data_IF_108615343538
#
_entry.id   IF_108615343538
#
_cell.length_a   1.000
_cell.length_b   1.000
_cell.length_c   1.000
_cell.angle_alpha   90.00
_cell.angle_beta   90.00
_cell.angle_gamma   90.00
#
_symmetry.space_group_name_H-M   'P 1'
#
loop_
_entity.id
_entity.type
_entity.pdbx_description
1 polymer ?
#
# COMPACT_ATOMS: atom_id res chain seq x y z
N UNK A 1 4.27 -0.26 -47.52
CA UNK A 1 4.90 -0.36 -46.12
C UNK A 1 4.99 0.26 -45.03
N UNK A 2 4.76 -0.60 -44.04
CA UNK A 2 4.19 -0.10 -42.01
C UNK A 2 5.22 1.04 -41.65
N UNK A 3 4.82 2.30 -41.55
CA UNK A 3 5.90 3.14 -41.01
C UNK A 3 6.03 2.48 -39.84
N UNK A 4 7.01 2.75 -39.09
CA UNK A 4 7.77 2.93 -37.64
C UNK A 4 6.96 3.66 -36.97
N UNK A 5 6.09 3.57 -36.30
CA UNK A 5 5.74 4.45 -35.24
C UNK A 5 6.39 4.30 -34.00
N UNK A 6 6.78 5.27 -33.70
CA UNK A 6 7.84 5.68 -32.17
C UNK A 6 7.09 6.56 -31.39
N UNK A 7 6.92 5.36 -30.07
CA UNK A 7 5.79 5.76 -29.27
C UNK A 7 6.59 5.84 -27.56
N UNK A 8 6.21 6.21 -26.68
CA UNK A 8 6.63 6.79 -25.44
C UNK A 8 5.54 6.02 -24.20
N UNK A 9 5.73 5.47 -23.39
CA UNK A 9 5.25 4.48 -22.13
C UNK A 9 5.40 5.71 -20.33
N UNK A 10 4.18 5.83 -20.18
CA UNK A 10 5.03 6.26 -18.60
C UNK A 10 5.52 5.09 -17.99
N UNK A 11 5.93 5.76 -16.52
CA UNK A 11 6.32 4.14 -16.00
C UNK A 11 5.11 3.65 -15.04
N UNK A 12 4.13 4.10 -14.69
CA UNK A 12 3.05 3.52 -14.68
C UNK A 12 2.07 2.71 -15.69
N UNK A 13 2.49 3.05 -16.67
CA UNK A 13 1.62 1.95 -18.21
C UNK A 13 2.90 0.81 -18.16
N UNK A 14 4.08 1.06 -17.92
CA UNK A 14 5.03 0.06 -18.03
C UNK A 14 4.68 -1.29 -16.95
N UNK A 15 4.43 -0.46 -15.78
CA UNK A 15 4.18 -1.35 -14.76
C UNK A 15 2.59 -2.16 -14.64
N UNK A 16 2.13 -1.49 -15.49
CA UNK A 16 0.75 -1.93 -15.81
C UNK A 16 0.24 -3.19 -16.82
N UNK A 17 1.19 -3.02 -17.49
CA UNK A 17 1.79 -4.23 -18.46
C UNK A 17 2.40 -4.92 -18.04
N UNK A 18 3.34 -4.59 -17.34
CA UNK A 18 4.51 -5.47 -17.11
C UNK A 18 4.54 -5.60 -15.35
N UNK A 19 3.21 -5.93 -14.56
CA UNK A 19 3.08 -6.21 -13.10
C UNK A 19 3.99 -7.12 -12.44
N UNK A 20 4.29 -8.47 -13.37
CA UNK A 20 5.10 -9.17 -12.82
C UNK A 20 6.77 -8.61 -12.25
N UNK A 21 7.01 -7.79 -12.94
CA UNK A 21 8.40 -6.92 -12.40
C UNK A 21 8.39 -6.67 -10.73
N UNK A 22 7.09 -6.26 -11.04
CA UNK A 22 6.96 -5.61 -9.10
C UNK A 22 6.03 -6.70 -8.07
N UNK A 23 6.44 -7.87 -8.86
CA UNK A 23 5.38 -9.19 -7.64
C UNK A 23 4.19 -9.40 -7.79
N UNK A 24 3.21 -8.37 -8.88
CA UNK A 24 2.01 -8.75 -8.53
C UNK A 24 1.34 -9.50 -9.37
N UNK A 25 2.46 -10.47 -10.00
CA UNK A 25 2.12 -11.67 -11.14
C UNK A 25 1.05 -12.62 -10.94
N UNK A 26 0.23 -12.92 -9.82
CA UNK A 26 -1.15 -13.68 -9.50
C UNK A 26 -1.60 -13.35 -8.51
N UNK A 27 -3.20 -13.43 -7.97
CA UNK A 27 -3.36 -13.15 -7.19
C UNK A 27 -2.99 -13.39 -5.45
N UNK A 28 -2.13 -14.42 -5.48
CA UNK A 28 -1.55 -14.60 -4.23
C UNK A 28 -0.02 -13.90 -4.15
N UNK A 29 0.76 -14.09 -4.75
CA UNK A 29 1.62 -13.05 -4.84
C UNK A 29 1.20 -11.91 -4.69
N UNK A 30 0.69 -11.39 -5.11
CA UNK A 30 -0.26 -10.04 -5.20
C UNK A 30 -0.44 -9.39 -4.07
N UNK A 31 -1.32 -10.34 -2.92
CA UNK A 31 -1.74 -10.27 -1.43
C UNK A 31 -0.35 -9.83 -1.01
N UNK A 32 0.03 -11.34 -0.89
CA UNK A 32 1.61 -10.91 -0.54
C UNK A 32 2.23 -9.94 -0.35
N UNK A 33 3.04 -9.91 -1.76
CA UNK A 33 3.62 -8.72 -1.92
C UNK A 33 2.71 -7.27 -1.15
N UNK A 34 1.69 -7.01 -1.50
CA UNK A 34 1.00 -5.60 -1.07
C UNK A 34 1.34 -5.86 0.52
N UNK A 35 0.98 -6.64 1.16
CA UNK A 35 1.26 -6.54 2.84
C UNK A 35 2.08 -5.88 2.87
N UNK A 36 3.41 -7.27 2.37
CA UNK A 36 4.71 -6.80 2.56
C UNK A 36 5.48 -5.27 2.68
N UNK A 37 5.25 -4.52 1.16
CA UNK A 37 5.55 -3.55 0.75
C UNK A 37 5.13 -2.40 1.51
N UNK A 38 3.62 -2.43 2.36
CA UNK A 38 3.29 -1.37 2.68
C UNK A 38 3.51 -1.79 4.50
N UNK A 39 4.06 -2.15 5.14
CA UNK A 39 4.23 -2.96 6.14
C UNK A 39 5.66 -2.47 6.14
N UNK A 40 6.69 -3.05 5.40
CA UNK A 40 7.29 -2.42 5.36
C UNK A 40 8.25 -0.69 5.58
N UNK A 41 7.46 -0.20 4.25
CA UNK A 41 7.28 1.70 4.45
C UNK A 41 6.75 1.49 6.11
N UNK A 42 6.28 1.14 6.43
CA UNK A 42 5.30 1.61 8.13
C UNK A 42 6.50 1.42 8.95
N UNK A 43 6.96 0.05 8.80
CA UNK A 43 8.61 0.01 9.74
C UNK A 43 9.34 1.24 9.75
N UNK A 44 9.90 1.38 8.64
CA UNK A 44 10.77 2.51 7.84
C UNK A 44 10.22 3.90 8.22
N UNK A 45 9.10 4.13 8.21
CA UNK A 45 8.66 5.80 8.80
C UNK A 45 8.76 5.28 10.36
N UNK A 46 8.16 4.47 11.06
CA UNK A 46 8.27 4.54 12.73
C UNK A 46 9.47 4.55 13.35
N UNK A 47 10.66 3.90 12.49
CA UNK A 47 12.20 3.76 12.61
C UNK A 47 12.78 5.49 12.13
N UNK A 48 12.31 6.03 11.15
CA UNK A 48 12.54 7.56 10.91
C UNK A 48 12.36 8.72 12.29
N UNK A 49 10.24 7.74 12.57
CA UNK A 49 10.13 9.04 13.39
C UNK A 49 10.75 8.54 15.25
N UNK A 50 11.85 7.28 14.83
CA UNK A 50 12.44 6.77 16.57
C UNK A 50 11.12 6.77 17.59
N UNK A 51 10.29 5.95 17.11
CA UNK A 51 9.25 5.47 17.66
C UNK A 51 8.95 3.96 17.68
N UNK A 52 8.60 3.31 18.49
CA UNK A 52 8.25 1.56 18.60
C UNK A 52 6.88 1.84 17.69
N UNK A 53 7.20 0.60 16.61
CA UNK A 53 6.46 0.67 15.51
C UNK A 53 5.16 -0.16 16.27
N UNK A 54 3.93 0.76 15.48
CA UNK A 54 2.34 0.31 15.92
C UNK A 54 1.84 0.42 14.86
N UNK A 55 1.39 -1.09 14.55
CA UNK A 55 0.97 -1.32 13.14
C UNK A 55 -0.41 -1.80 13.07
N UNK A 56 -1.38 -1.65 13.04
CA UNK A 56 -2.57 -2.07 12.55
C UNK A 56 -3.00 -2.79 11.12
N UNK A 57 -2.58 -4.13 10.65
CA UNK A 57 -2.71 -4.94 9.43
C UNK A 57 -4.36 -5.11 9.27
N UNK A 58 -5.17 -5.20 8.89
CA UNK A 58 -6.52 -5.97 8.69
C UNK A 58 -6.46 -6.61 7.04
N UNK A 59 -6.70 -7.18 6.55
CA UNK A 59 -7.44 -8.39 5.42
C UNK A 59 -9.00 -8.57 5.82
N UNK A 60 -10.10 -8.13 5.34
CA UNK A 60 -11.30 -7.88 4.99
C UNK A 60 -11.59 -8.72 3.72
N UNK A 61 -11.78 -9.59 3.49
CA UNK A 61 -13.20 -10.21 2.14
C UNK A 61 -14.42 -9.50 2.38
N UNK A 62 -14.65 -9.09 0.86
CA UNK A 62 -16.17 -8.55 0.63
C UNK A 62 -16.71 -9.61 -0.33
N UNK A 63 -17.66 -10.04 0.01
CA UNK A 63 -18.34 -10.91 -0.48
C UNK A 63 -19.35 -10.77 -2.18
N UNK A 64 -18.76 -10.21 -2.98
CA UNK A 64 -19.24 -9.34 -4.59
C UNK A 64 -18.97 -10.53 -5.03
N UNK A 65 -18.24 -11.90 -5.12
CA UNK A 65 -18.39 -12.48 -6.32
C UNK A 65 -18.12 -14.28 -5.79
N UNK A 66 -19.17 -14.77 -6.56
CA UNK A 66 -19.70 -15.84 -6.07
C UNK A 66 -19.22 -16.85 -6.87
N UNK A 67 -18.47 -17.14 -7.67
CA UNK A 67 -18.38 -17.86 -9.29
C UNK A 67 -16.38 -17.79 -9.59
N UNK A 68 -15.44 -17.18 -9.12
CA UNK A 68 -14.53 -16.82 -9.49
C UNK A 68 -13.52 -17.65 -8.27
N UNK A 69 -12.04 -18.25 -9.15
CA UNK A 69 -10.84 -18.76 -7.88
C UNK A 69 -10.76 -17.96 -6.90
N UNK A 70 -10.77 -16.25 -7.51
CA UNK A 70 -10.29 -15.05 -6.67
C UNK A 70 -11.48 -14.74 -5.89
N UNK A 71 -10.76 -13.35 -5.03
CA UNK A 71 -11.74 -12.83 -3.99
C UNK A 71 -11.66 -11.66 -4.17
N UNK A 72 -12.36 -10.80 -3.51
CA UNK A 72 -11.77 -9.23 -3.74
C UNK A 72 -11.79 -9.25 -2.01
N UNK A 73 -10.43 -8.50 -1.85
CA UNK A 73 -10.22 -8.16 -0.51
C UNK A 73 -10.05 -6.88 0.39
N UNK A 74 -10.75 -6.13 0.97
CA UNK A 74 -9.73 -4.53 1.70
C UNK A 74 -8.71 -4.99 2.32
N UNK A 75 -7.73 -4.64 1.92
CA UNK A 75 -6.56 -4.28 2.92
C UNK A 75 -6.59 -3.05 3.62
N UNK A 76 -6.16 -2.63 4.65
CA UNK A 76 -6.42 -1.73 5.87
C UNK A 76 -4.83 -2.17 6.18
N UNK A 77 -3.52 -1.19 6.58
CA UNK A 77 -2.44 -0.78 7.22
C UNK A 77 -2.69 0.31 7.95
N UNK A 78 -2.30 0.87 8.81
CA UNK A 78 -2.01 1.76 9.57
C UNK A 78 -1.26 1.49 10.63
N UNK A 79 -0.06 2.86 10.66
CA UNK A 79 0.89 3.20 10.94
C UNK A 79 0.90 4.29 11.73
N UNK A 80 1.75 4.66 13.10
CA UNK A 80 2.18 5.67 14.01
C UNK A 80 3.33 6.04 13.21
N UNK A 81 3.96 6.02 12.26
CA UNK A 81 4.92 6.70 11.78
C UNK A 81 5.42 8.04 11.41
N UNK A 82 6.20 8.51 10.85
CA UNK A 82 6.48 9.77 10.53
C UNK A 82 5.13 10.68 9.89
N UNK A 83 3.63 9.77 9.04
CA UNK A 83 3.10 10.66 8.32
C UNK A 83 3.59 11.04 7.22
N UNK A 84 2.73 11.76 6.39
CA UNK A 84 3.06 12.37 5.17
C UNK A 84 2.16 13.06 4.58
N UNK A 85 3.19 14.43 4.70
CA UNK A 85 2.47 15.94 4.68
C UNK A 85 1.96 15.94 3.32
N UNK A 86 0.46 16.91 3.50
CA UNK A 86 -0.69 16.64 2.48
C UNK A 86 -0.50 17.09 1.59
N UNK A 87 0.55 17.84 1.04
CA UNK A 87 1.13 18.10 -0.27
C UNK A 87 1.89 16.78 -1.60
N UNK A 88 2.82 16.07 -0.45
CA UNK A 88 3.12 15.21 -0.78
C UNK A 88 2.28 13.79 -0.76
N UNK A 89 1.42 13.84 -0.44
CA UNK A 89 0.43 12.38 0.03
C UNK A 89 0.10 11.70 -1.55
N UNK A 90 -0.93 12.90 -2.46
CA UNK A 90 -0.93 12.37 -3.64
C UNK A 90 0.40 11.68 -4.57
N UNK A 91 1.24 12.49 -4.37
CA UNK A 91 2.78 11.75 -5.60
C UNK A 91 3.19 10.59 -4.59
N UNK A 92 3.43 10.45 -3.25
CA UNK A 92 3.62 9.73 -2.54
C UNK A 92 3.06 7.95 -3.01
N UNK A 93 1.77 8.10 -3.35
CA UNK A 93 0.75 7.13 -3.71
C UNK A 93 0.36 6.78 -4.66
N UNK A 94 0.53 7.95 -5.75
CA UNK A 94 0.16 8.07 -7.07
C UNK A 94 0.92 8.47 -8.25
N UNK A 95 1.84 8.93 -7.69
CA UNK A 95 3.31 8.20 -8.95
C UNK A 95 3.91 7.16 -8.47
N UNK A 96 4.67 6.87 -9.53
CA UNK A 96 5.51 5.63 -9.62
C UNK A 96 7.16 6.47 -9.64
N UNK A 97 8.49 5.89 -8.77
CA UNK A 97 9.40 6.59 -8.92
C UNK A 97 9.25 8.02 -8.53
N UNK A 98 8.19 7.90 -7.00
CA UNK A 98 8.16 9.33 -6.30
C UNK A 98 8.44 8.58 -4.81
N UNK A 99 9.52 9.65 -4.21
CA UNK A 99 9.15 8.95 -2.66
C UNK A 99 10.80 9.41 -2.06
N UNK A 100 10.43 9.58 -1.05
CA UNK A 100 11.67 10.50 0.11
C UNK A 100 12.97 9.68 0.11
N UNK A 101 12.96 8.37 -0.40
CA UNK A 101 14.35 7.16 0.11
C UNK A 101 15.16 7.26 -0.80
N UNK A 102 15.29 8.27 -1.72
CA UNK A 102 16.73 8.61 -2.71
C UNK A 102 17.68 8.79 -2.39
N UNK A 103 18.08 9.62 -0.79
CA UNK A 103 19.08 9.73 -0.42
C UNK A 103 19.48 8.44 0.10
N UNK A 104 21.16 8.02 0.07
CA UNK A 104 21.50 7.04 0.51
C UNK A 104 21.72 6.79 2.06
N UNK A 105 20.26 6.32 2.64
CA UNK A 105 19.96 5.73 3.66
C UNK A 105 19.47 4.51 3.80
N UNK A 106 19.54 3.35 4.73
CA UNK A 106 19.38 2.44 4.56
C UNK A 106 17.94 2.47 5.08
N UNK A 107 17.19 1.36 4.23
CA UNK A 107 16.06 1.63 4.47
C UNK A 107 14.86 0.12 3.89
N UNK A 108 14.34 -0.51 3.76
CA UNK A 108 14.04 -1.63 3.81
C UNK A 108 12.98 -1.47 1.90
N UNK A 109 12.66 -0.38 1.72
CA UNK A 109 12.03 -0.59 0.63
C UNK A 109 12.96 0.86 -0.41
N UNK A 110 13.39 0.49 -1.59
CA UNK A 110 14.38 1.04 -2.41
C UNK A 110 14.15 1.82 -3.56
N UNK A 111 13.05 2.06 -4.29
CA UNK A 111 12.80 2.66 -5.41
C UNK A 111 11.25 3.40 -5.62
N UNK A 112 10.40 3.59 -3.76
CA UNK A 112 9.35 4.12 -4.22
C UNK A 112 8.43 3.53 -4.83
N UNK A 113 8.53 2.16 -5.27
CA UNK A 113 7.29 0.97 -6.14
C UNK A 113 6.47 0.94 -5.37
N UNK A 114 6.83 -0.25 -4.10
CA UNK A 114 6.20 -0.82 -3.27
C UNK A 114 4.71 -0.18 -2.95
N UNK A 115 4.00 0.45 -2.44
CA UNK A 115 3.09 1.35 -2.07
C UNK A 115 2.26 1.59 -3.08
N UNK A 116 2.58 2.51 -4.21
CA UNK A 116 2.04 2.95 -5.17
C UNK A 116 1.61 2.05 -6.01
N UNK A 117 2.43 0.69 -6.41
CA UNK A 117 2.27 -0.66 -6.89
C UNK A 117 1.00 -1.35 -6.76
N UNK A 118 0.63 -1.14 -5.09
CA UNK A 118 -0.30 -2.03 -4.04
C UNK A 118 -1.47 -0.84 -4.37
N UNK A 119 -1.76 0.32 -4.64
CA UNK A 119 -2.85 1.23 -4.98
C UNK A 119 -2.97 0.93 -6.68
N UNK A 120 -1.85 0.81 -7.69
CA UNK A 120 -2.30 0.41 -9.17
C UNK A 120 -2.72 -0.74 -9.24
N UNK A 121 -2.15 -2.04 -8.83
CA UNK A 121 -2.92 -3.33 -8.68
C UNK A 121 -4.71 -3.22 -7.94
N UNK A 122 -4.70 -2.80 -7.15
CA UNK A 122 -5.80 -2.69 -6.44
C UNK A 122 -6.96 -1.80 -7.54
N UNK A 123 -6.82 -0.68 -7.61
CA UNK A 123 -7.47 -0.37 -9.06
C UNK A 123 -8.08 -0.80 -10.05
N UNK A 124 -6.40 -1.85 -10.62
CA UNK A 124 -6.57 -2.03 -11.95
C UNK A 124 -7.58 -3.70 -11.83
N UNK A 125 -7.04 -4.08 -10.85
CA UNK A 125 -8.13 -5.51 -10.46
C UNK A 125 -9.70 -5.18 -9.96
N UNK A 126 -9.62 -3.67 -9.46
CA UNK A 126 -11.38 -3.86 -8.72
C UNK A 126 -12.11 -2.46 -9.17
N UNK A 127 -11.23 -1.65 -10.32
CA UNK A 127 -11.83 -0.53 -10.70
C UNK A 127 -12.24 0.89 -9.66
N UNK A 128 -11.24 0.10 -7.83
CA UNK A 128 -12.17 1.17 -7.23
C UNK A 128 -10.81 1.62 -6.89
N UNK A 129 -11.18 3.39 -6.51
CA UNK A 129 -10.13 4.33 -5.26
C UNK A 129 -9.57 3.63 -4.40
N UNK A 130 -8.26 3.82 -3.95
CA UNK A 130 -8.04 4.16 -2.78
C UNK A 130 -7.85 4.53 -1.90
N UNK A 131 -8.13 4.45 -0.42
CA UNK A 131 -8.51 5.52 0.43
C UNK A 131 -6.90 6.18 0.75
N UNK A 132 -6.49 6.65 1.50
CA UNK A 132 -5.05 7.36 1.99
C UNK A 132 -5.72 8.55 3.39
N UNK A 133 -5.56 7.91 4.08
CA UNK A 133 -5.27 9.10 5.72
C UNK A 133 -3.79 9.27 6.02
N UNK A 134 -3.47 10.49 6.13
CA UNK A 134 -2.67 10.83 7.13
C UNK A 134 -2.00 11.97 7.49
N UNK A 135 -1.53 12.24 8.45
CA UNK A 135 -1.32 13.44 9.79
C UNK A 135 0.21 13.31 9.97
N UNK A 136 1.15 14.29 9.71
CA UNK A 136 2.14 14.76 10.53
C UNK A 136 1.83 15.32 12.04
N UNK A 137 1.06 15.46 12.59
CA UNK A 137 0.31 15.80 14.13
C UNK A 137 -0.07 17.00 14.00
N UNK A 138 -0.48 17.44 12.84
CA UNK A 138 -1.58 18.84 12.84
C UNK A 138 -2.90 17.90 12.51
N UNK A 139 -3.55 18.61 11.24
CA UNK A 139 -4.71 17.67 10.94
C UNK A 139 -4.29 16.92 10.10
N UNK A 140 -5.85 16.08 9.84
CA UNK A 140 -5.63 14.94 9.59
C UNK A 140 -6.38 14.94 7.82
N UNK A 141 -5.53 14.38 7.13
CA UNK A 141 -5.63 14.52 5.60
C UNK A 141 -6.35 12.87 5.25
N UNK A 142 -7.78 13.19 4.74
CA UNK A 142 -7.99 11.85 3.95
C UNK A 142 -8.17 11.99 2.66
N UNK A 143 -7.41 11.62 1.71
CA UNK A 143 -7.68 11.10 0.37
C UNK A 143 -8.39 10.07 -0.59
N UNK A 144 -9.44 10.54 -1.33
CA UNK A 144 -9.88 9.31 -2.22
C UNK A 144 -8.57 9.72 -3.46
N UNK A 145 -8.69 8.34 -4.05
CA UNK A 145 -7.86 8.50 -5.22
C UNK A 145 -7.38 7.42 -6.07
N UNK A 146 -7.32 7.68 -7.32
CA UNK A 146 -6.93 6.71 -8.13
C UNK A 146 -5.33 6.94 -8.96
N UNK A 147 -4.61 6.19 -9.69
CA UNK A 147 -3.77 6.67 -10.50
C UNK A 147 -4.25 6.85 -11.87
N UNK A 148 -3.79 8.11 -12.22
CA UNK A 148 -3.90 8.26 -13.86
C UNK A 148 -2.48 7.19 -14.45
N UNK A 149 -2.83 6.45 -15.16
CA UNK A 149 -1.93 5.39 -15.42
C UNK A 149 -0.82 6.06 -16.88
N UNK A 150 -1.60 6.71 -17.99
CA UNK A 150 -0.85 7.08 -18.86
C UNK A 150 -0.35 8.42 -18.88
N UNK A 151 -0.75 9.15 -17.43
CA UNK A 151 0.33 10.21 -17.15
C UNK A 151 1.21 10.41 -15.91
N UNK A 152 0.92 8.75 -14.89
CA UNK A 152 2.12 8.70 -14.09
C UNK A 152 1.62 9.84 -12.85
N UNK A 153 0.33 10.20 -12.64
CA UNK A 153 -0.02 11.04 -11.59
C UNK A 153 -1.29 10.81 -10.63
N UNK A 154 -1.22 10.83 -9.48
CA UNK A 154 -2.12 10.72 -8.98
C UNK A 154 -3.33 11.83 -9.50
N UNK A 155 -5.16 11.32 -9.34
CA UNK A 155 -6.09 11.81 -9.56
C UNK A 155 -6.95 11.78 -8.59
N UNK A 156 -7.06 13.05 -7.90
CA UNK A 156 -7.80 12.84 -6.49
C UNK A 156 -9.16 13.45 -6.70
N UNK A 157 -9.82 12.18 -6.22
CA UNK A 157 -11.46 11.94 -6.58
C UNK A 157 -12.30 13.04 -5.19
N UNK A 158 -11.81 12.86 -3.89
CA UNK A 158 -12.02 13.75 -2.49
C UNK A 158 -10.70 13.99 -1.57
N UNK A 159 -11.07 14.93 -1.11
CA UNK A 159 -9.91 15.49 0.02
C UNK A 159 -10.76 16.01 1.26
N UNK A 160 -10.29 15.24 2.20
CA UNK A 160 -11.35 15.92 3.43
C UNK A 160 -10.28 16.26 4.71
N UNK A 161 -10.40 17.40 5.02
CA UNK A 161 -9.59 17.66 6.46
C UNK A 161 -10.27 17.57 7.99
N UNK A 162 -9.72 16.82 8.54
CA UNK A 162 -10.10 16.62 9.88
C UNK A 162 -9.23 17.21 10.93
N UNK A 163 -10.18 17.63 12.04
CA UNK A 163 -9.32 18.20 13.27
C UNK A 163 -8.75 16.81 13.93
N UNK A 164 -7.61 17.19 14.45
CA UNK A 164 -6.60 15.67 14.88
C UNK A 164 -6.53 16.30 16.89
N UNK A 165 -7.65 15.99 17.59
CA UNK A 165 -7.69 16.04 19.06
C UNK A 165 -6.48 15.33 19.72
N UNK A 166 -6.18 14.15 19.35
CA UNK A 166 -5.52 12.94 19.81
C UNK A 166 -3.69 13.23 19.48
N UNK A 167 -3.73 14.06 18.39
CA UNK A 167 -1.93 14.43 17.49
C UNK A 167 -1.78 12.93 17.29
N UNK A 168 -2.83 12.16 16.81
CA UNK A 168 -2.09 11.00 15.67
C UNK A 168 -1.65 11.29 14.34
N UNK A 169 -0.03 10.64 14.49
CA UNK A 169 1.00 11.23 13.33
C UNK A 169 1.09 9.34 13.27
N UNK A 170 0.69 9.19 11.75
CA UNK A 170 1.00 8.47 11.02
C UNK A 170 0.37 8.18 9.26
N UNK A 171 0.38 6.99 8.85
CA UNK A 171 -0.18 6.87 7.81
C UNK A 171 -1.28 6.07 7.62
N UNK A 172 -2.41 5.73 7.00
CA UNK A 172 -3.51 5.06 7.03
C UNK A 172 -3.60 4.84 5.53
N UNK A 173 -3.40 3.42 4.96
CA UNK A 173 -3.63 3.00 3.51
C UNK A 173 -4.75 2.10 3.36
N UNK A 174 -5.92 2.47 2.91
CA UNK A 174 -7.20 1.16 2.68
C UNK A 174 -7.20 0.76 0.41
N UNK A 175 -7.07 -0.24 0.20
CA UNK A 175 -7.61 -0.27 -0.77
C UNK A 175 -8.00 -1.69 -0.85
N UNK A 176 -8.72 -1.65 -2.22
CA UNK A 176 -9.71 -2.93 -2.82
C UNK A 176 -8.97 -3.58 -3.51
N UNK A 177 -8.31 -4.91 -3.70
CA UNK A 177 -7.74 -6.00 -4.74
C UNK A 177 -8.23 -7.38 -4.40
N UNK A 178 -8.21 -7.93 -5.53
CA UNK A 178 -8.15 -9.30 -6.51
C UNK A 178 -7.11 -9.88 -5.31
N UNK A 179 -7.70 -11.02 -4.83
CA UNK A 179 -6.66 -11.74 -4.08
C UNK A 179 -6.85 -13.55 -3.80
N UNK A 180 -6.30 -13.86 -3.60
CA UNK A 180 -6.20 -15.17 -2.98
C UNK A 180 -5.35 -15.78 -1.65
N UNK A 181 -6.15 -15.19 -0.33
CA UNK A 181 -5.80 -14.98 0.73
C UNK A 181 -5.42 -16.83 1.25
N UNK A 182 -6.43 -17.89 0.70
CA UNK A 182 -6.43 -18.70 1.56
C UNK A 182 -4.86 -19.41 0.81
N UNK A 183 -4.34 -19.31 -0.29
CA UNK A 183 -3.00 -19.62 -0.63
C UNK A 183 -1.85 -19.23 0.07
N UNK A 184 -2.16 -17.81 0.57
CA UNK A 184 -0.66 -17.44 1.62
C UNK A 184 -0.91 -17.30 2.34
N UNK A 185 -2.22 -17.51 3.83
CA UNK A 185 -2.02 -17.25 4.75
C UNK A 185 -1.12 -17.56 5.30
N UNK A 186 -0.81 -19.06 5.25
CA UNK A 186 0.74 -19.46 6.25
C UNK A 186 2.11 -18.53 5.95
N UNK A 187 2.51 -18.06 4.47
CA UNK A 187 3.59 -17.03 4.28
C UNK A 187 3.62 -15.91 4.82
N UNK A 188 2.01 -15.69 4.86
CA UNK A 188 1.74 -14.02 5.91
C UNK A 188 1.97 -13.89 7.15
N UNK A 189 1.42 -15.19 7.52
CA UNK A 189 1.99 -15.07 9.11
C UNK A 189 3.06 -15.76 9.11
N UNK A 190 3.94 -16.62 8.90
CA UNK A 190 5.59 -16.62 8.75
C UNK A 190 5.95 -15.32 8.35
N UNK A 191 5.98 -14.41 7.88
CA UNK A 191 6.63 -13.18 7.40
C UNK A 191 6.42 -12.40 8.48
N UNK A 192 5.00 -12.23 8.60
CA UNK A 192 4.80 -11.28 10.37
C UNK A 192 5.28 -11.63 11.46
N UNK A 193 5.79 -12.97 12.06
CA UNK A 193 6.43 -13.25 12.86
C UNK A 193 7.91 -13.16 12.54
N UNK A 194 8.38 -13.68 11.40
CA UNK A 194 9.71 -13.24 11.05
C UNK A 194 10.09 -11.83 11.47
N UNK A 195 9.39 -10.85 11.43
CA UNK A 195 9.36 -9.25 11.14
C UNK A 195 9.04 -9.15 12.98
N UNK A 196 8.61 -9.33 13.47
CA UNK A 196 8.89 -9.36 14.89
C UNK A 196 9.55 -10.10 15.43
N UNK A 197 10.17 -11.07 14.81
CA UNK A 197 11.48 -11.47 15.96
C UNK A 197 12.61 -10.76 15.40
N UNK A 198 12.52 -9.77 14.30
CA UNK A 198 14.03 -8.76 13.95
C UNK A 198 13.60 -7.68 14.35
N UNK A 199 12.62 -7.63 14.76
CA UNK A 199 12.23 -6.19 14.86
C UNK A 199 11.30 -6.07 16.44
N UNK A 200 11.75 -6.76 18.01
CA UNK A 200 11.24 -6.80 18.94
C UNK A 200 10.36 -6.03 19.63
N UNK A 201 10.75 -4.53 19.30
CA UNK A 201 9.80 -3.53 19.81
C UNK A 201 8.73 -2.76 19.11
N UNK A 202 8.91 -3.84 17.72
CA UNK A 202 7.53 -3.65 16.50
C UNK A 202 5.93 -4.22 17.56
N UNK A 203 4.81 -3.35 17.62
CA UNK A 203 3.78 -4.26 17.97
C UNK A 203 2.91 -4.19 16.39
N UNK A 204 2.80 -5.56 16.39
CA UNK A 204 2.07 -5.56 14.75
C UNK A 204 0.93 -6.31 15.23
N UNK A 205 -0.35 -6.13 15.25
CA UNK A 205 -1.54 -5.90 15.31
C UNK A 205 -2.22 -6.88 14.27
N UNK A 206 -2.68 -7.93 13.59
CA UNK A 206 -2.86 -8.73 12.33
C UNK A 206 -4.36 -9.46 12.42
N UNK A 207 -5.53 -8.87 11.96
CA UNK A 207 -6.77 -9.08 11.64
C UNK A 207 -6.89 -10.25 10.18
N UNK A 208 -7.17 -11.31 10.43
CA UNK A 208 -7.01 -12.13 8.99
C UNK A 208 -9.09 -11.57 8.19
N UNK A 209 -9.19 -12.31 7.43
CA UNK A 209 -10.48 -12.38 6.57
C UNK A 209 -11.27 -12.86 7.47
N UNK A 210 -11.06 -13.80 8.39
CA UNK A 210 -12.05 -14.73 9.51
C UNK A 210 -12.26 -14.30 10.61
N UNK A 211 -11.63 -13.38 10.60
CA UNK A 211 -11.87 -12.70 12.01
C UNK A 211 -10.50 -12.83 12.88
N UNK A 212 -9.56 -13.46 12.52
CA UNK A 212 -9.11 -13.86 13.73
C UNK A 212 -7.77 -12.82 13.83
N UNK A 213 -7.57 -12.64 15.49
CA UNK A 213 -6.69 -11.54 16.05
C UNK A 213 -5.21 -12.43 16.04
N UNK A 214 -3.84 -11.60 15.64
CA UNK A 214 -2.96 -12.23 15.97
C UNK A 214 -2.42 -10.53 16.65
N UNK A 215 -1.19 -10.87 17.50
CA UNK A 215 -0.78 -9.95 18.18
C UNK A 215 0.57 -10.71 18.98
#
# INVERSE_FOLDING_TARGET
MSQQEYQSISPSDFFYRNREIAGFSNPSRATYTAVREIVENSLDACESRMVPPDIYLRITEVDDHKDTETKIYILRVEDNGTGVPAEHVPMAFGQVFYGSKYELKQARGTFGLGGTMAVLYGQITTHKPAQITSSTGGEIHEFTMNIDIQNNRANILKHNIKANPTKWQGVAIELQMDGDYSRIMYKLIEYLKQTAMVVPYADITYVDPRGRLYK
#
